data_IF_884824920373
#
_entry.id   IF_884824920373
#
_cell.length_a   1.000
_cell.length_b   1.000
_cell.length_c   1.000
_cell.angle_alpha   90.00
_cell.angle_beta   90.00
_cell.angle_gamma   90.00
#
_symmetry.space_group_name_H-M   'P 1'
#
loop_
_entity.id
_entity.type
_entity.pdbx_description
1 polymer ?
#
# COMPACT_ATOMS: atom_id res chain seq x y z
N UNK A 1 -41.52 10.11 66.75
CA UNK A 1 -41.51 9.88 65.81
C UNK A 1 -40.24 10.12 65.22
N UNK A 2 -39.42 8.95 64.69
CA UNK A 2 -38.11 9.64 64.78
C UNK A 2 -37.84 9.01 62.95
N UNK A 3 -37.16 10.50 62.55
CA UNK A 3 -37.48 10.57 60.95
C UNK A 3 -35.62 10.04 60.68
N UNK A 4 -35.74 8.47 59.98
CA UNK A 4 -34.49 8.26 59.17
C UNK A 4 -34.20 9.42 58.38
N UNK A 5 -32.94 9.69 58.25
CA UNK A 5 -32.14 10.39 57.16
C UNK A 5 -30.98 9.24 56.36
N UNK A 6 -31.96 9.31 55.18
CA UNK A 6 -31.29 8.60 54.40
C UNK A 6 -29.78 9.32 54.15
N UNK A 7 -28.26 8.54 54.12
CA UNK A 7 -27.23 9.08 53.41
C UNK A 7 -27.45 8.82 52.22
N UNK A 8 -27.34 9.09 51.39
CA UNK A 8 -27.02 8.92 49.97
C UNK A 8 -25.84 9.26 49.40
N UNK A 9 -25.08 10.28 50.35
CA UNK A 9 -23.95 10.59 49.78
C UNK A 9 -22.31 9.29 49.82
N UNK A 10 -22.68 8.14 50.25
CA UNK A 10 -21.83 6.94 50.54
C UNK A 10 -21.63 6.66 49.13
N UNK A 11 -22.08 6.29 48.22
CA UNK A 11 -22.45 5.11 47.37
C UNK A 11 -21.27 5.79 46.01
N UNK A 12 -21.04 7.27 46.05
CA UNK A 12 -20.43 7.92 44.86
C UNK A 12 -18.55 7.45 44.89
N UNK A 13 -18.34 7.09 45.91
CA UNK A 13 -16.76 7.01 45.49
C UNK A 13 -16.13 5.31 46.32
N UNK A 14 -16.37 4.61 45.20
CA UNK A 14 -15.73 3.50 44.85
C UNK A 14 -14.69 3.23 43.70
N UNK A 15 -13.22 3.79 44.11
CA UNK A 15 -12.57 3.30 42.47
C UNK A 15 -12.97 2.48 41.91
N UNK A 16 -12.89 3.03 40.78
CA UNK A 16 -13.61 1.73 39.33
C UNK A 16 -12.57 0.90 39.29
N UNK A 17 -13.18 -0.20 39.32
CA UNK A 17 -12.25 -1.23 39.23
C UNK A 17 -11.69 -0.85 37.76
N UNK A 18 -10.87 -1.06 37.69
CA UNK A 18 -9.60 -1.22 36.98
C UNK A 18 -9.86 -2.78 35.51
N UNK A 19 -10.85 -2.32 34.52
CA UNK A 19 -10.79 -3.79 33.97
C UNK A 19 -8.89 -3.97 33.48
N UNK A 20 -8.85 -5.58 34.05
CA UNK A 20 -7.58 -6.21 33.16
C UNK A 20 -8.02 -6.39 31.62
N UNK A 21 -7.06 -6.28 31.27
CA UNK A 21 -6.67 -6.94 29.55
C UNK A 21 -7.78 -7.10 29.30
N UNK A 22 -8.95 -6.36 28.38
CA UNK A 22 -9.05 -6.01 26.63
C UNK A 22 -7.56 -6.16 26.30
N UNK A 23 -7.46 -7.41 25.63
CA UNK A 23 -6.53 -7.92 24.71
C UNK A 23 -7.03 -6.56 23.30
N UNK A 24 -5.70 -6.27 23.14
CA UNK A 24 -5.93 -5.13 21.64
C UNK A 24 -6.31 -5.76 20.50
N UNK A 25 -8.00 -6.13 20.60
CA UNK A 25 -8.26 -6.51 19.56
C UNK A 25 -8.21 -4.78 18.39
N UNK A 26 -6.85 -4.60 17.65
CA UNK A 26 -6.87 -4.14 16.74
C UNK A 26 -7.91 -3.71 15.90
N UNK A 27 -9.20 -3.35 16.11
CA UNK A 27 -10.49 -3.21 14.82
C UNK A 27 -10.05 -2.07 14.04
N UNK A 28 -9.79 -2.30 12.71
CA UNK A 28 -9.58 -1.92 11.74
C UNK A 28 -9.90 -0.72 11.39
N UNK A 29 -10.34 0.48 11.28
CA UNK A 29 -11.22 1.45 10.69
C UNK A 29 -11.85 0.66 9.41
N UNK A 30 -13.43 0.82 9.33
CA UNK A 30 -13.97 0.54 8.40
C UNK A 30 -14.19 1.43 7.57
N UNK A 31 -13.99 2.78 7.71
CA UNK A 31 -13.78 3.89 6.66
C UNK A 31 -12.49 4.44 6.24
N UNK A 32 -12.15 5.03 5.42
CA UNK A 32 -11.32 5.77 4.94
C UNK A 32 -10.56 7.40 6.56
N UNK A 33 -9.80 7.17 7.22
CA UNK A 33 -8.99 8.20 7.76
C UNK A 33 -8.07 8.36 8.07
N UNK A 34 -7.98 9.46 7.92
CA UNK A 34 -6.23 10.19 8.32
C UNK A 34 -6.20 9.37 9.73
N UNK A 35 -4.49 9.03 10.05
CA UNK A 35 -3.69 8.72 11.11
C UNK A 35 -2.20 9.22 10.53
N UNK A 36 -1.77 9.30 12.00
CA UNK A 36 0.03 9.34 11.82
C UNK A 36 0.11 8.60 12.13
N UNK A 37 1.66 7.72 11.30
CA UNK A 37 1.95 6.23 11.67
C UNK A 37 3.53 6.22 11.86
N UNK A 38 4.68 5.60 12.70
CA UNK A 38 5.14 5.80 12.02
C UNK A 38 5.99 4.97 10.71
N UNK A 39 7.50 5.04 10.76
CA UNK A 39 8.47 3.98 9.28
C UNK A 39 8.24 2.80 9.92
N UNK A 40 8.58 2.06 11.36
CA UNK A 40 8.27 0.98 11.80
C UNK A 40 6.77 0.08 11.75
N UNK A 41 5.94 1.02 11.60
CA UNK A 41 4.48 0.48 11.41
C UNK A 41 4.28 0.97 10.01
N UNK A 42 4.95 1.30 9.30
CA UNK A 42 5.35 1.48 7.28
C UNK A 42 5.74 -0.22 6.40
N UNK A 43 5.27 -0.34 5.95
CA UNK A 43 6.28 -0.94 4.99
C UNK A 43 6.12 -0.65 3.32
N UNK A 44 6.34 -1.26 2.15
CA UNK A 44 6.42 -1.27 1.12
C UNK A 44 5.38 -2.14 0.19
N UNK A 45 4.59 -1.70 -0.26
CA UNK A 45 3.74 -2.86 -1.13
C UNK A 45 4.65 -3.86 -1.91
N UNK A 46 4.74 -4.98 -1.46
CA UNK A 46 5.13 -6.25 -1.59
C UNK A 46 4.84 -6.36 -3.49
N UNK A 47 3.97 -6.34 -3.89
CA UNK A 47 3.19 -6.48 -5.23
C UNK A 47 3.39 -4.80 -5.87
N UNK A 48 3.96 -4.41 -5.49
CA UNK A 48 4.83 -2.97 -6.34
C UNK A 48 5.33 -3.58 -7.80
N UNK A 49 4.86 -3.02 -9.19
CA UNK A 49 5.70 -3.87 -10.06
C UNK A 49 6.83 -3.09 -10.39
N UNK A 50 6.70 -1.60 -9.60
CA UNK A 50 8.51 -0.98 -10.45
C UNK A 50 9.13 -1.60 -9.19
N UNK A 51 10.60 -2.68 -10.14
CA UNK A 51 11.53 -2.84 -9.50
C UNK A 51 12.47 -2.13 -9.26
N UNK A 52 13.14 -1.03 -10.48
CA UNK A 52 14.11 0.03 -10.36
C UNK A 52 13.62 1.01 -9.65
N UNK A 53 14.98 1.38 -9.36
CA UNK A 53 15.18 2.87 -8.72
C UNK A 53 14.31 4.25 -9.30
N UNK A 54 13.19 5.47 -9.25
CA UNK A 54 12.79 5.92 -9.75
C UNK A 54 13.84 7.01 -10.43
N UNK A 55 13.61 7.32 -11.34
CA UNK A 55 15.39 7.94 -12.18
C UNK A 55 14.74 9.40 -11.57
N UNK A 56 13.63 10.00 -10.96
CA UNK A 56 13.64 11.36 -10.37
C UNK A 56 13.97 10.71 -8.76
N UNK A 57 14.28 9.75 -8.14
CA UNK A 57 14.64 9.92 -6.98
C UNK A 57 15.22 10.93 -6.41
N UNK A 58 16.21 11.49 -6.63
CA UNK A 58 17.04 12.26 -6.07
C UNK A 58 16.00 14.02 -6.18
N UNK A 59 15.52 14.27 -7.15
CA UNK A 59 15.16 15.62 -7.19
C UNK A 59 13.54 15.30 -6.12
N UNK A 60 12.99 14.49 -6.10
CA UNK A 60 12.19 13.55 -5.19
C UNK A 60 12.78 13.97 -3.62
N UNK A 61 13.67 13.73 -3.38
CA UNK A 61 14.33 13.09 -2.28
C UNK A 61 14.71 14.86 -1.70
N UNK A 62 15.09 15.51 -2.62
CA UNK A 62 15.28 17.19 -2.23
C UNK A 62 14.39 17.83 -2.32
N UNK A 63 13.33 17.50 -2.75
CA UNK A 63 11.73 17.91 -2.10
C UNK A 63 11.60 17.67 -0.99
N UNK A 64 11.24 16.10 -0.67
CA UNK A 64 10.57 15.60 0.60
C UNK A 64 11.81 16.45 1.79
N UNK A 65 12.98 16.76 1.73
CA UNK A 65 13.98 17.08 2.66
C UNK A 65 13.76 18.45 2.50
N UNK A 66 13.14 19.36 1.84
CA UNK A 66 12.92 20.95 1.97
C UNK A 66 11.52 21.34 2.37
N UNK A 67 10.86 20.40 2.19
CA UNK A 67 9.41 21.17 2.07
C UNK A 67 8.45 19.62 2.59
N UNK A 68 9.05 18.65 3.17
CA UNK A 68 8.35 17.32 3.25
C UNK A 68 7.51 16.68 2.69
N UNK A 69 6.77 15.87 2.38
CA UNK A 69 5.48 15.59 1.74
C UNK A 69 4.27 16.29 0.95
N UNK A 70 4.88 16.82 0.17
CA UNK A 70 3.12 17.35 -0.49
C UNK A 70 1.99 16.79 -0.55
N UNK A 71 2.26 15.61 -0.84
CA UNK A 71 0.34 14.61 -1.17
C UNK A 71 0.75 13.97 0.32
N UNK A 72 -0.68 13.21 0.96
CA UNK A 72 -0.57 12.59 1.68
C UNK A 72 -0.19 11.08 1.46
N UNK A 73 0.57 9.98 1.74
CA UNK A 73 0.15 8.94 1.03
C UNK A 73 -1.02 7.88 1.54
N UNK A 74 -1.15 7.01 0.44
CA UNK A 74 -2.43 6.69 1.01
C UNK A 74 -1.33 4.71 1.61
N UNK A 75 -2.01 4.42 2.76
CA UNK A 75 -2.08 3.06 3.29
C UNK A 75 -3.08 2.23 3.46
N UNK A 76 -3.16 1.13 3.50
CA UNK A 76 -3.81 0.02 3.87
C UNK A 76 -3.33 -1.34 4.65
N UNK A 77 -3.98 -1.94 5.54
CA UNK A 77 -3.62 -3.30 6.07
C UNK A 77 -3.78 -4.27 5.29
N UNK A 78 -3.17 -5.19 4.81
CA UNK A 78 -3.27 -6.65 4.76
C UNK A 78 -3.76 -7.59 5.67
N UNK A 79 -4.87 -7.72 5.46
CA UNK A 79 -5.45 -8.70 6.66
C UNK A 79 -4.53 -10.00 6.91
N UNK A 80 -4.14 -10.55 5.81
CA UNK A 80 -3.00 -12.03 6.28
C UNK A 80 -1.53 -11.70 6.63
N UNK A 81 -1.62 -10.46 6.85
CA UNK A 81 0.03 -9.42 6.76
C UNK A 81 0.33 -9.35 7.99
N UNK A 82 1.39 -9.04 8.28
CA UNK A 82 1.85 -8.75 9.59
C UNK A 82 0.85 -7.88 10.78
N UNK A 83 0.79 -8.48 11.92
CA UNK A 83 0.21 -7.49 12.78
C UNK A 83 0.88 -6.23 13.08
N UNK A 84 -0.41 -5.00 12.76
CA UNK A 84 -0.13 -3.99 13.30
C UNK A 84 1.08 -3.19 12.43
N UNK A 85 0.93 -3.67 10.51
CA UNK A 85 1.69 -3.37 9.87
C UNK A 85 1.00 -2.75 8.42
N UNK A 86 1.49 -1.67 7.90
CA UNK A 86 0.68 -0.81 7.18
C UNK A 86 1.55 -0.84 5.96
N UNK A 87 0.63 -1.19 4.69
CA UNK A 87 1.13 -0.97 3.17
C UNK A 87 0.57 0.06 2.99
N UNK A 88 1.48 0.17 1.31
CA UNK A 88 1.20 1.57 0.54
C UNK A 88 0.22 1.11 -0.31
N UNK A 89 -0.65 1.73 -0.41
CA UNK A 89 -2.03 0.95 -0.96
C UNK A 89 -1.68 1.49 -2.52
N UNK A 90 -1.33 2.78 -3.08
CA UNK A 90 -1.81 3.96 -4.08
C UNK A 90 -0.33 4.47 -4.48
N UNK A 91 0.57 3.70 -4.72
CA UNK A 91 2.32 4.05 -4.62
C UNK A 91 2.62 4.70 -3.21
N UNK A 92 3.66 4.92 -3.50
CA UNK A 92 4.46 5.35 -2.07
C UNK A 92 5.88 4.45 -2.09
N UNK A 93 6.43 3.63 -2.31
CA UNK A 93 7.25 2.79 -1.90
C UNK A 93 8.58 3.96 -2.56
N UNK A 94 8.98 4.55 -2.82
CA UNK A 94 9.85 5.67 -3.46
C UNK A 94 9.82 6.60 -2.25
N UNK A 95 8.94 6.94 -1.77
CA UNK A 95 8.23 7.88 -0.44
C UNK A 95 9.34 7.37 0.91
N UNK A 96 8.83 6.32 0.71
CA UNK A 96 8.71 5.62 2.02
C UNK A 96 10.69 5.19 2.16
N UNK A 97 11.26 4.69 1.12
CA UNK A 97 12.59 4.57 0.82
C UNK A 97 13.39 5.91 1.45
N UNK A 98 12.77 7.48 0.55
CA UNK A 98 13.45 8.60 1.04
C UNK A 98 13.05 8.85 2.73
N UNK A 99 12.30 8.79 2.79
CA UNK A 99 11.92 8.88 4.53
C UNK A 99 12.93 8.13 5.15
N UNK A 100 13.09 7.09 5.05
CA UNK A 100 14.16 6.33 5.98
C UNK A 100 15.11 6.70 5.40
N UNK A 101 15.53 7.12 4.76
CA UNK A 101 16.93 7.25 4.61
C UNK A 101 17.28 8.66 4.97
N UNK A 102 16.40 9.48 4.85
CA UNK A 102 16.28 10.92 5.10
C UNK A 102 16.10 10.79 7.04
N UNK A 103 15.33 10.09 7.63
CA UNK A 103 15.18 9.56 9.07
C UNK A 103 16.71 9.28 9.34
N UNK A 104 17.45 8.41 8.89
CA UNK A 104 18.52 7.53 9.27
C UNK A 104 19.85 9.01 9.18
N UNK A 105 19.82 9.60 8.13
CA UNK A 105 20.99 11.00 7.82
C UNK A 105 20.74 12.58 8.72
N UNK A 106 19.59 12.27 9.40
CA UNK A 106 19.40 13.63 9.56
C UNK A 106 18.84 13.61 11.08
N UNK A 107 18.05 12.11 11.39
CA UNK A 107 17.61 11.91 13.08
C UNK A 107 15.97 12.90 13.32
N UNK A 108 15.81 13.61 12.26
CA UNK A 108 14.58 14.63 12.39
C UNK A 108 12.88 13.74 12.41
N UNK A 109 12.36 13.92 13.69
CA UNK A 109 10.88 13.32 14.04
C UNK A 109 9.98 13.36 12.67
N UNK A 110 10.16 14.61 12.18
CA UNK A 110 8.94 14.76 10.71
C UNK A 110 9.45 13.81 9.58
N UNK A 111 10.65 12.75 9.52
CA UNK A 111 10.82 11.90 8.57
C UNK A 111 10.27 10.45 9.27
N UNK A 112 10.06 10.64 10.72
CA UNK A 112 9.78 9.18 11.34
C UNK A 112 8.44 8.96 11.66
N UNK A 113 7.39 10.09 11.79
CA UNK A 113 6.50 10.08 11.82
C UNK A 113 5.30 10.68 10.50
N UNK A 114 4.88 10.15 10.19
CA UNK A 114 4.57 10.50 8.34
C UNK A 114 2.55 10.06 8.77
N UNK A 115 1.68 11.69 7.94
CA UNK A 115 0.68 11.40 7.78
C UNK A 115 0.19 11.14 6.56
N UNK A 116 -0.64 10.11 7.12
CA UNK A 116 -1.04 9.03 6.18
C UNK A 116 -2.60 8.60 6.00
N UNK A 117 -3.36 8.73 4.97
CA UNK A 117 -4.63 8.79 4.45
C UNK A 117 -4.92 6.53 4.53
N UNK A 118 -5.50 6.11 5.57
CA UNK A 118 -5.91 4.83 5.57
C UNK A 118 -7.02 4.21 5.00
N UNK A 119 -7.09 3.45 3.93
CA UNK A 119 -7.86 2.48 3.37
C UNK A 119 -8.44 1.46 4.14
N UNK A 120 -9.74 1.04 3.91
CA UNK A 120 -9.85 -0.54 4.00
C UNK A 120 -9.78 -1.08 3.10
N UNK A 121 -8.68 -2.21 3.71
CA UNK A 121 -8.29 -3.15 2.50
C UNK A 121 -9.23 -3.73 1.08
N UNK A 122 -9.39 -3.06 -0.14
CA UNK A 122 -9.62 -3.39 -1.33
C UNK A 122 -9.21 -5.13 -1.54
N UNK A 123 -8.27 -5.51 -1.32
CA UNK A 123 -7.88 -7.06 -1.83
C UNK A 123 -6.67 -7.10 -2.44
N UNK A 124 -5.87 -8.09 -2.76
CA UNK A 124 -4.47 -8.00 -2.93
C UNK A 124 -4.37 -7.56 -4.48
N UNK A 125 -5.64 -8.42 -5.31
CA UNK A 125 -6.09 -7.75 -6.40
C UNK A 125 -6.01 -6.46 -7.09
N UNK A 126 -6.67 -5.34 -6.78
CA UNK A 126 -7.27 -4.34 -6.12
C UNK A 126 -5.89 -3.27 -6.25
N UNK A 127 -5.34 -3.08 -5.13
CA UNK A 127 -3.67 -3.14 -4.89
C UNK A 127 -3.32 -2.82 -6.11
N UNK A 128 -3.02 -4.43 -6.69
CA UNK A 128 -1.83 -4.32 -7.65
C UNK A 128 -2.47 -3.37 -8.73
N UNK A 129 -3.78 -3.55 -9.36
CA UNK A 129 -4.30 -3.14 -10.70
C UNK A 129 -4.31 -1.47 -10.35
N UNK A 130 -4.28 -1.09 -8.81
CA UNK A 130 -4.66 0.21 -8.37
C UNK A 130 -3.18 1.12 -8.74
N UNK A 131 -1.90 0.40 -8.39
CA UNK A 131 -0.81 0.49 -8.76
C UNK A 131 -0.48 0.62 -10.18
N UNK A 132 -0.76 0.02 -10.80
CA UNK A 132 -0.36 0.15 -12.27
C UNK A 132 -1.37 1.14 -13.11
N UNK A 133 -2.73 1.02 -12.87
CA UNK A 133 -3.66 2.47 -13.52
C UNK A 133 -3.55 3.99 -13.14
N UNK A 134 -2.44 4.11 -11.57
CA UNK A 134 -2.32 5.22 -11.24
C UNK A 134 -0.88 5.66 -11.99
N UNK A 135 0.42 4.43 -11.81
CA UNK A 135 1.62 4.57 -12.70
C UNK A 135 1.35 4.67 -14.02
N UNK A 136 0.43 4.42 -15.07
CA UNK A 136 0.14 4.29 -16.17
C UNK A 136 -0.36 5.85 -16.52
N UNK A 137 -1.32 6.64 -15.99
CA UNK A 137 -1.51 7.60 -15.64
C UNK A 137 -0.60 9.09 -15.88
N UNK A 138 0.11 8.25 -14.83
CA UNK A 138 1.75 9.25 -14.94
C UNK A 138 2.82 8.99 -15.70
N UNK A 139 2.59 8.27 -16.77
CA UNK A 139 3.45 7.95 -17.54
C UNK A 139 5.08 6.89 -16.89
N UNK A 140 5.35 6.61 -15.69
CA UNK A 140 5.96 6.08 -14.71
C UNK A 140 6.64 4.98 -15.05
N UNK A 141 5.64 3.85 -15.57
CA UNK A 141 6.07 2.86 -16.04
C UNK A 141 6.70 2.29 -17.00
N UNK A 142 7.68 1.36 -17.19
CA UNK A 142 8.35 0.89 -18.41
C UNK A 142 7.59 0.22 -19.09
N UNK A 143 7.61 -0.34 -19.94
CA UNK A 143 7.07 -1.63 -20.66
C UNK A 143 7.23 -2.86 -19.85
N UNK A 144 8.23 -3.29 -19.32
CA UNK A 144 8.88 -4.47 -19.07
C UNK A 144 8.10 -4.05 -17.08
N UNK A 145 7.82 -3.25 -16.84
CA UNK A 145 7.23 -3.09 -15.32
C UNK A 145 5.73 -3.38 -15.39
N UNK A 146 5.33 -2.82 -16.42
CA UNK A 146 3.86 -2.97 -17.07
C UNK A 146 3.46 -4.11 -16.66
N UNK A 147 4.60 -5.12 -17.57
CA UNK A 147 4.02 -6.68 -18.30
C UNK A 147 4.28 -7.06 -16.67
N UNK A 148 5.27 -6.99 -16.19
CA UNK A 148 5.30 -7.89 -14.77
C UNK A 148 3.97 -7.40 -13.79
N UNK A 149 3.80 -6.22 -13.69
CA UNK A 149 2.23 -5.90 -12.80
C UNK A 149 1.01 -6.63 -13.63
N UNK A 150 1.19 -7.08 -14.58
CA UNK A 150 0.16 -7.68 -15.46
C UNK A 150 -0.19 -9.00 -15.39
N UNK A 151 1.51 -9.68 -15.26
CA UNK A 151 1.41 -10.93 -14.93
C UNK A 151 1.05 -11.31 -13.60
N UNK A 152 1.41 -10.58 -12.58
CA UNK A 152 0.92 -10.66 -11.39
C UNK A 152 -0.11 -10.61 -10.95
N UNK A 153 -0.95 -9.63 -11.61
CA UNK A 153 -2.46 -9.55 -11.79
C UNK A 153 -3.29 -10.94 -12.30
N UNK A 154 -2.84 -11.44 -13.32
CA UNK A 154 -2.92 -13.08 -14.05
C UNK A 154 -2.81 -13.96 -13.51
N UNK A 155 -1.46 -13.96 -12.14
CA UNK A 155 -1.61 -14.78 -11.36
C UNK A 155 -2.84 -15.36 -9.98
N UNK A 156 -2.85 -13.28 -9.62
CA UNK A 156 -3.95 -13.46 -8.31
C UNK A 156 -5.59 -14.06 -8.83
N UNK A 157 -5.34 -13.27 -10.37
CA UNK A 157 -6.93 -14.37 -11.02
C UNK A 157 -6.87 -15.55 -11.20
N UNK A 158 -5.76 -16.00 -11.78
CA UNK A 158 -5.87 -17.59 -11.45
C UNK A 158 -5.82 -18.62 -10.10
N UNK A 159 -5.35 -17.77 -9.11
CA UNK A 159 -5.74 -18.27 -7.80
C UNK A 159 -7.24 -18.56 -7.17
N UNK A 160 -7.53 -17.09 -7.72
CA UNK A 160 -8.79 -16.88 -7.21
C UNK A 160 -9.90 -17.54 -8.07
N UNK A 161 -9.66 -17.28 -9.50
CA UNK A 161 -10.98 -18.25 -9.99
C UNK A 161 -10.12 -20.02 -10.04
N UNK A 162 -8.93 -20.55 -9.52
CA UNK A 162 -9.00 -21.91 -9.38
C UNK A 162 -8.60 -22.40 -10.94
N UNK A 163 -8.60 -21.54 -11.93
CA UNK A 163 -8.07 -22.24 -13.37
C UNK A 163 -7.49 -21.12 -14.18
N UNK A 164 -6.77 -21.84 -15.03
CA UNK A 164 -5.85 -20.45 -15.96
C UNK A 164 -6.61 -19.69 -16.69
N UNK A 165 -6.36 -18.30 -16.77
CA UNK A 165 -7.13 -17.01 -17.49
C UNK A 165 -6.40 -16.86 -18.73
N UNK A 166 -7.37 -17.17 -19.57
CA UNK A 166 -6.70 -16.76 -21.42
C UNK A 166 -6.46 -15.08 -21.15
N UNK A 167 -5.72 -14.67 -22.60
CA UNK A 167 -5.40 -13.57 -22.60
C UNK A 167 -6.74 -12.33 -23.08
N UNK A 168 -7.49 -12.92 -23.47
CA UNK A 168 -9.07 -12.42 -23.84
C UNK A 168 -9.24 -12.46 -22.61
N UNK A 169 -10.14 -13.48 -21.62
CA UNK A 169 -10.45 -12.82 -20.03
C UNK A 169 -9.66 -12.00 -19.58
N UNK A 170 -8.22 -12.13 -19.70
CA UNK A 170 -7.14 -11.38 -18.87
C UNK A 170 -7.59 -9.67 -19.54
N UNK A 171 -7.59 -9.19 -20.59
CA UNK A 171 -7.82 -8.17 -20.97
C UNK A 171 -9.46 -7.42 -20.77
N UNK A 172 -10.13 -9.22 -20.71
CA UNK A 172 -11.69 -8.29 -20.03
C UNK A 172 -11.96 -8.13 -18.83
N UNK A 173 -11.28 -8.53 -17.87
CA UNK A 173 -11.01 -8.54 -16.31
C UNK A 173 -10.17 -7.16 -15.77
N UNK A 174 -9.38 -6.88 -16.67
CA UNK A 174 -8.21 -5.51 -16.38
C UNK A 174 -9.03 -4.44 -16.78
N UNK A 175 -10.01 -4.39 -17.77
CA UNK A 175 -10.82 -3.44 -18.55
C UNK A 175 -12.18 -3.23 -17.39
N UNK A 176 -12.51 -4.09 -16.55
CA UNK A 176 -13.56 -3.93 -15.99
C UNK A 176 -12.81 -2.72 -15.13
N UNK A 177 -11.76 -3.44 -14.06
CA UNK A 177 -11.02 -2.91 -12.88
C UNK A 177 -10.47 -1.21 -13.63
N UNK A 178 -11.01 -1.14 -14.81
CA UNK A 178 -10.08 0.47 -14.50
C UNK A 178 -8.83 0.23 -15.63
N UNK A 179 -8.54 -0.59 -15.92
CA UNK A 179 -6.96 -0.65 -16.45
C UNK A 179 -7.33 -1.28 -17.77
N UNK A 180 -7.74 -0.90 -19.37
CA UNK A 180 -7.67 -1.56 -20.33
C UNK A 180 -6.68 -1.30 -21.24
N UNK A 181 -6.18 -2.73 -21.13
CA UNK A 181 -5.10 -3.68 -21.75
C UNK A 181 -5.69 -4.65 -22.71
N UNK A 182 -5.62 -4.12 -24.02
CA UNK A 182 -5.69 -4.73 -25.59
C UNK A 182 -5.06 -6.24 -25.27
N UNK A 183 -5.22 -7.56 -25.62
CA UNK A 183 -4.94 -8.92 -25.35
C UNK A 183 -4.07 -8.89 -26.46
N UNK A 184 -3.61 -8.36 -27.65
CA UNK A 184 -2.56 -8.58 -28.64
C UNK A 184 -1.37 -7.99 -27.54
N UNK A 185 -1.32 -6.56 -27.01
CA UNK A 185 -0.21 -5.64 -25.95
C UNK A 185 0.06 -6.78 -24.86
N UNK A 186 -1.02 -7.93 -24.18
CA UNK A 186 -0.84 -8.76 -22.87
C UNK A 186 0.27 -10.05 -23.60
N UNK A 187 0.17 -9.89 -24.66
CA UNK A 187 1.04 -11.33 -25.46
C UNK A 187 2.21 -10.77 -25.77
N UNK A 188 2.32 -9.94 -26.05
CA UNK A 188 3.66 -9.27 -26.55
C UNK A 188 4.37 -9.01 -25.01
N UNK A 189 3.59 -8.81 -23.83
CA UNK A 189 4.20 -8.32 -22.52
C UNK A 189 4.48 -9.72 -22.11
N UNK A 190 3.57 -11.22 -22.36
CA UNK A 190 4.18 -12.09 -21.79
C UNK A 190 5.40 -13.03 -22.40
N UNK A 191 5.67 -12.57 -24.04
CA UNK A 191 6.76 -12.81 -24.70
C UNK A 191 8.00 -12.21 -24.16
N UNK A 192 7.88 -10.75 -23.91
CA UNK A 192 8.78 -10.25 -23.47
C UNK A 192 9.18 -10.92 -22.25
N UNK A 193 8.54 -10.93 -20.93
CA UNK A 193 8.62 -11.36 -19.85
C UNK A 193 9.70 -13.28 -19.98
N UNK A 194 8.86 -13.91 -21.12
CA UNK A 194 9.56 -15.63 -21.13
C UNK A 194 10.70 -15.23 -22.09
N UNK A 195 10.76 -14.36 -23.19
CA UNK A 195 12.14 -14.50 -23.97
C UNK A 195 13.33 -13.78 -23.59
N UNK A 196 12.74 -12.26 -23.29
CA UNK A 196 14.13 -11.08 -23.22
C UNK A 196 14.27 -11.10 -21.88
N UNK A 197 13.17 -11.04 -20.87
CA UNK A 197 13.76 -10.33 -19.47
C UNK A 197 14.72 -11.08 -18.88
N UNK A 198 14.83 -12.60 -18.72
CA UNK A 198 15.89 -13.38 -18.51
C UNK A 198 17.10 -13.34 -18.90
N UNK A 199 17.27 -12.66 -20.18
CA UNK A 199 18.43 -12.30 -20.86
C UNK A 199 19.12 -11.08 -20.22
N UNK A 200 18.42 -9.96 -20.80
CA UNK A 200 18.74 -8.46 -20.56
C UNK A 200 17.41 -7.82 -19.57
N UNK A 201 17.91 -7.91 -18.14
CA UNK A 201 16.95 -7.31 -17.27
C UNK A 201 17.08 -6.00 -17.30
N UNK A 202 18.40 -5.58 -16.80
CA UNK A 202 19.02 -4.19 -16.57
C UNK A 202 18.42 -3.42 -17.97
N UNK A 203 18.85 -3.85 -19.26
CA UNK A 203 18.56 -3.28 -20.42
C UNK A 203 16.99 -3.00 -20.16
N UNK A 204 15.80 -4.08 -19.93
CA UNK A 204 13.99 -3.53 -20.18
C UNK A 204 13.73 -2.68 -18.94
N UNK A 205 14.37 -2.75 -18.22
CA UNK A 205 14.13 -2.01 -16.57
C UNK A 205 14.50 -0.65 -17.16
N UNK A 206 15.79 -0.41 -17.61
CA UNK A 206 16.19 1.30 -18.24
C UNK A 206 15.03 2.13 -18.76
N UNK A 207 14.18 1.40 -19.38
CA UNK A 207 13.09 1.55 -21.08
C UNK A 207 13.85 2.03 -21.72
N UNK A 208 14.64 1.14 -22.42
CA UNK A 208 15.46 1.22 -23.76
C UNK A 208 14.85 0.46 -24.58
#
# INVERSE_FOLDING_TARGET
MSRKSSNVGAAMLQPGRQSQAAGNISVMPAAEMPMVLTLDQLSPNPDNPRTSRNPRYDDIKASIRSRGLDTVPKVTRDPDGEPDMYIFSDGGNTRYQILSELWQETGEDRFFRVHVLFKPWPGRLQCVIGHLAENEVRGELSFIEKAQGIHKARSIYEEQLGKPVSLRQLSELLTREGLPVHNSTISRMEDALKYLFPWIPDLLESGL
#
